data_IF_054918068969
#
_entry.id   IF_054918068969
#
_cell.length_a   1.000
_cell.length_b   1.000
_cell.length_c   1.000
_cell.angle_alpha   90.00
_cell.angle_beta   90.00
_cell.angle_gamma   90.00
#
_symmetry.space_group_name_H-M   'P 1'
#
loop_
_entity.id
_entity.type
_entity.pdbx_description
1 polymer ?
#
# COMPACT_ATOMS: atom_id res chain seq x y z
N UNK A 1 -21.50 4.95 4.96
CA UNK A 1 -21.69 5.29 3.47
C UNK A 1 -20.32 6.02 3.30
N UNK A 2 -20.67 7.32 4.49
CA UNK A 2 -20.43 8.58 3.56
C UNK A 2 -18.31 8.79 3.96
N UNK A 3 -17.60 7.92 4.19
CA UNK A 3 -16.09 7.86 4.20
C UNK A 3 -15.78 6.96 3.43
N UNK A 4 -16.68 6.35 2.81
CA UNK A 4 -16.01 5.03 1.40
C UNK A 4 -16.29 6.36 -0.01
N UNK A 5 -16.58 7.37 0.04
CA UNK A 5 -17.07 8.05 -1.07
C UNK A 5 -15.82 9.46 -0.96
N UNK A 6 -15.54 9.47 0.12
CA UNK A 6 -14.38 10.90 0.27
C UNK A 6 -13.09 9.76 -0.13
N UNK A 7 -12.83 8.63 -0.24
CA UNK A 7 -11.41 8.11 -1.04
C UNK A 7 -11.54 7.05 -2.01
N UNK A 8 -12.86 7.49 -2.73
CA UNK A 8 -12.81 6.87 -3.66
C UNK A 8 -12.16 7.62 -5.42
N UNK A 9 -11.69 8.71 -5.11
CA UNK A 9 -10.70 8.88 -5.84
C UNK A 9 -9.55 8.22 -5.70
N UNK A 10 -8.96 7.64 -4.64
CA UNK A 10 -7.83 6.99 -4.44
C UNK A 10 -8.04 5.95 -4.91
N UNK A 11 -8.69 4.92 -4.89
CA UNK A 11 -9.12 3.70 -5.09
C UNK A 11 -8.75 3.08 -6.45
N UNK A 12 -7.29 2.79 -6.82
CA UNK A 12 -6.93 2.31 -8.35
C UNK A 12 -6.86 0.66 -8.21
N UNK A 13 -6.53 0.26 -9.46
CA UNK A 13 -6.59 -0.61 -9.87
C UNK A 13 -5.34 -1.22 -10.74
N UNK A 14 -4.41 -1.98 -10.02
CA UNK A 14 -3.35 -2.58 -11.05
C UNK A 14 -3.08 -3.63 -10.99
N UNK A 15 -2.29 -4.30 -12.23
CA UNK A 15 -1.84 -5.66 -12.55
C UNK A 15 -0.34 -5.63 -11.93
N UNK A 16 0.10 -5.90 -11.03
CA UNK A 16 1.24 -6.60 -10.81
C UNK A 16 2.34 -6.72 -11.87
N UNK A 17 3.35 -6.39 -12.11
CA UNK A 17 4.26 -7.55 -12.96
C UNK A 17 4.90 -8.58 -12.17
N UNK A 18 5.14 -9.90 -12.56
CA UNK A 18 5.83 -11.05 -12.20
C UNK A 18 7.13 -10.64 -12.02
N UNK A 19 7.45 -10.99 -10.25
CA UNK A 19 8.87 -10.78 -9.89
C UNK A 19 9.95 -11.98 -10.24
N UNK A 20 10.50 -11.66 -10.90
CA UNK A 20 11.77 -12.73 -11.36
C UNK A 20 13.06 -12.34 -10.53
N UNK A 21 13.71 -12.58 -9.66
CA UNK A 21 15.14 -12.87 -9.13
C UNK A 21 15.83 -13.85 -8.92
N UNK A 22 16.74 -13.97 -9.47
CA UNK A 22 17.58 -15.73 -8.78
C UNK A 22 18.06 -15.40 -7.46
N UNK A 23 18.20 -14.22 -6.42
CA UNK A 23 18.27 -14.59 -5.69
C UNK A 23 17.55 -14.57 -4.55
N UNK A 24 15.88 -14.59 -4.77
CA UNK A 24 14.88 -14.16 -3.79
C UNK A 24 14.65 -16.29 -3.83
N UNK A 25 14.01 -16.57 -2.59
CA UNK A 25 14.00 -17.81 -2.31
C UNK A 25 12.91 -17.59 -2.55
N UNK A 26 11.80 -18.17 -3.08
CA UNK A 26 10.30 -18.71 -2.58
C UNK A 26 10.23 -19.48 -1.36
N UNK A 27 9.34 -18.96 -0.33
CA UNK A 27 8.24 -19.69 0.44
C UNK A 27 7.75 -21.03 0.36
N UNK A 28 6.89 -21.08 -1.46
CA UNK A 28 6.50 -21.94 -2.15
C UNK A 28 6.62 -22.76 -3.08
N UNK A 29 7.79 -23.40 -3.83
CA UNK A 29 8.53 -23.48 -5.38
C UNK A 29 7.02 -23.47 -5.80
N UNK A 30 5.66 -23.80 -6.01
CA UNK A 30 4.61 -23.60 -6.50
C UNK A 30 4.14 -22.68 -6.70
N UNK A 31 4.66 -20.78 -6.12
CA UNK A 31 4.61 -19.85 -5.62
C UNK A 31 4.57 -19.14 -7.18
N UNK A 32 3.96 -17.55 -7.30
CA UNK A 32 4.51 -17.03 -7.76
C UNK A 32 4.89 -15.38 -7.50
N UNK A 33 5.80 -14.95 -7.77
CA UNK A 33 5.91 -13.46 -7.18
C UNK A 33 5.44 -12.28 -7.64
N UNK A 34 4.81 -11.26 -7.46
CA UNK A 34 4.26 -10.19 -7.94
C UNK A 34 5.46 -9.09 -6.97
N UNK A 35 5.43 -8.08 -8.30
CA UNK A 35 6.40 -6.66 -7.37
C UNK A 35 4.75 -5.87 -7.26
N UNK A 36 4.75 -5.25 -6.26
CA UNK A 36 3.55 -4.93 -5.50
C UNK A 36 3.65 -2.99 -5.85
N UNK A 37 3.10 -1.97 -6.18
CA UNK A 37 3.37 -1.10 -6.24
C UNK A 37 3.69 -0.16 -4.88
N UNK A 38 4.56 0.61 -5.11
CA UNK A 38 5.09 1.80 -3.94
C UNK A 38 4.11 2.36 -2.73
N UNK A 39 3.33 3.03 -3.75
CA UNK A 39 1.97 3.82 -3.04
C UNK A 39 0.53 2.84 -2.42
N UNK A 40 0.68 1.67 -2.42
CA UNK A 40 -0.25 0.80 -1.29
C UNK A 40 -0.40 1.46 -0.02
N UNK A 41 -1.50 2.05 0.03
CA UNK A 41 -2.04 2.33 2.02
C UNK A 41 -2.85 0.85 2.19
N UNK A 42 -3.55 0.76 1.74
CA UNK A 42 -4.04 -0.78 1.68
C UNK A 42 -4.74 -1.60 1.08
N UNK A 43 -4.62 -2.46 0.96
CA UNK A 43 -5.45 -3.68 0.13
C UNK A 43 -6.39 -3.80 0.08
N UNK A 44 -7.65 -3.70 -0.73
CA UNK A 44 -9.38 -3.56 -0.64
C UNK A 44 -9.57 -5.24 -1.31
N UNK A 45 -9.20 -5.56 -2.43
CA UNK A 45 -9.55 -6.90 -3.51
C UNK A 45 -8.14 -7.20 -4.17
N UNK A 46 -8.43 -8.40 -3.96
CA UNK A 46 -7.41 -9.00 -4.97
C UNK A 46 -7.82 -9.95 -5.81
N UNK A 47 -7.57 -10.24 -7.21
CA UNK A 47 -8.19 -11.53 -7.92
C UNK A 47 -7.37 -11.89 -8.86
N UNK A 48 -7.12 -13.16 -9.20
CA UNK A 48 -6.63 -13.42 -10.02
C UNK A 48 -7.08 -14.33 -10.98
N UNK A 49 -6.77 -15.09 -11.89
CA UNK A 49 -7.43 -16.42 -13.41
C UNK A 49 -6.04 -17.14 -13.49
N UNK A 50 -6.56 -18.32 -12.96
CA UNK A 50 -6.00 -19.89 -12.64
C UNK A 50 -6.71 -20.43 -13.98
N UNK A 51 -5.38 -21.27 -14.54
CA UNK A 51 -6.04 -21.95 -15.69
C UNK A 51 -5.43 -23.24 -15.75
N UNK A 52 -6.45 -24.38 -15.87
CA UNK A 52 -5.74 -25.81 -15.72
C UNK A 52 -6.59 -26.66 -16.37
N UNK A 53 -5.91 -27.47 -17.79
CA UNK A 53 -6.62 -28.50 -18.79
C UNK A 53 -7.60 -27.41 -19.77
N UNK A 54 -6.77 -26.02 -19.93
CA UNK A 54 -7.41 -25.61 -21.17
C UNK A 54 -8.43 -24.89 -20.06
N UNK A 55 -9.43 -24.68 -19.07
CA UNK A 55 -10.19 -23.76 -18.33
C UNK A 55 -9.89 -23.14 -17.03
N UNK A 56 -9.83 -21.86 -17.53
CA UNK A 56 -9.84 -20.44 -16.37
C UNK A 56 -10.93 -20.13 -16.06
N UNK A 57 -10.41 -20.06 -14.56
CA UNK A 57 -11.14 -19.54 -13.66
C UNK A 57 -10.89 -18.52 -12.83
N UNK A 58 -11.53 -17.42 -12.36
CA UNK A 58 -11.45 -16.75 -11.60
C UNK A 58 -11.09 -16.79 -10.13
N UNK A 59 -10.10 -16.43 -9.34
CA UNK A 59 -9.82 -16.60 -8.15
C UNK A 59 -9.76 -15.69 -7.40
N UNK A 60 -10.09 -15.74 -6.06
CA UNK A 60 -10.18 -14.32 -5.00
C UNK A 60 -8.62 -14.84 -3.77
N UNK A 61 -8.06 -13.61 -4.13
CA UNK A 61 -7.24 -14.32 -3.44
C UNK A 61 -6.90 -13.73 -1.84
N UNK A 62 -6.43 -14.17 -1.16
CA UNK A 62 -6.93 -14.05 0.04
C UNK A 62 -5.26 -13.78 1.07
N UNK A 63 -4.58 -12.27 1.81
CA UNK A 63 -4.05 -12.40 2.62
C UNK A 63 -4.03 -13.89 3.83
N UNK A 64 -2.85 -14.58 4.47
CA UNK A 64 -2.34 -15.63 4.96
C UNK A 64 -1.37 -14.99 5.50
N UNK A 65 -1.23 -15.21 6.78
CA UNK A 65 0.17 -15.03 7.60
C UNK A 65 0.99 -16.58 7.46
N UNK A 66 2.29 -16.03 7.57
CA UNK A 66 3.27 -17.58 7.69
C UNK A 66 2.88 -18.53 8.28
N UNK A 67 2.69 -18.41 9.68
CA UNK A 67 1.79 -19.52 10.59
C UNK A 67 0.81 -20.16 10.45
N UNK A 68 -0.02 -19.46 9.77
CA UNK A 68 -1.35 -20.19 9.01
C UNK A 68 -1.22 -21.10 7.75
N UNK A 69 -0.22 -20.33 7.32
CA UNK A 69 0.30 -21.25 6.09
C UNK A 69 0.79 -22.61 6.09
N UNK A 70 1.61 -22.82 7.48
CA UNK A 70 2.47 -24.15 8.12
C UNK A 70 1.38 -24.71 8.67
N UNK A 71 0.18 -24.23 9.21
CA UNK A 71 -0.76 -24.62 9.76
C UNK A 71 -2.08 -25.65 8.79
N UNK A 72 -1.97 -24.84 7.60
CA UNK A 72 -2.79 -25.30 6.46
C UNK A 72 -2.03 -26.18 5.72
N UNK A 73 -0.74 -25.88 5.36
CA UNK A 73 -0.11 -27.06 4.62
C UNK A 73 -0.12 -28.32 5.22
N UNK A 74 -0.40 -28.53 6.19
CA UNK A 74 -0.30 -30.40 6.92
C UNK A 74 -1.44 -30.69 6.81
N UNK A 75 -2.32 -29.95 6.46
CA UNK A 75 -4.26 -30.63 6.38
C UNK A 75 -4.31 -30.41 5.23
N UNK A 76 -4.43 -31.87 4.75
CA UNK A 76 -4.69 -32.15 2.96
C UNK A 76 -6.08 -31.07 2.57
N UNK A 77 -6.65 -30.97 2.91
CA UNK A 77 -8.09 -30.51 2.76
C UNK A 77 -8.66 -28.86 3.01
N UNK A 78 -7.18 -28.49 3.70
CA UNK A 78 -7.08 -26.92 3.74
C UNK A 78 -6.24 -26.37 2.84
N UNK A 79 -5.56 -26.64 1.73
CA UNK A 79 -5.01 -26.01 0.67
C UNK A 79 -5.90 -25.23 -0.44
N UNK A 80 -5.47 -24.28 -0.74
CA UNK A 80 -6.33 -23.75 -1.38
C UNK A 80 -7.00 -24.34 -2.70
N UNK A 81 -8.34 -24.13 -2.51
CA UNK A 81 -9.32 -24.35 -3.35
C UNK A 81 -9.22 -23.93 -4.72
N UNK A 82 -9.68 -24.41 -5.56
CA UNK A 82 -10.28 -24.14 -6.91
C UNK A 82 -10.33 -22.81 -7.42
N UNK A 83 -10.94 -21.91 -6.39
CA UNK A 83 -11.67 -20.40 -6.62
C UNK A 83 -10.55 -19.64 -5.68
N UNK A 84 -9.97 -20.07 -5.06
CA UNK A 84 -8.96 -19.49 -4.17
C UNK A 84 -7.87 -19.63 -4.67
N UNK A 85 -6.85 -18.37 -3.92
CA UNK A 85 -5.78 -18.12 -4.27
C UNK A 85 -5.07 -17.77 -2.52
N UNK A 86 -3.49 -17.69 -2.11
CA UNK A 86 -3.23 -17.65 -0.87
C UNK A 86 -2.15 -16.50 -1.26
N UNK A 87 -1.76 -14.90 -0.37
CA UNK A 87 -0.91 -14.34 -0.60
C UNK A 87 -0.26 -14.30 1.01
N UNK A 88 1.47 -14.36 0.43
CA UNK A 88 2.04 -14.10 1.49
C UNK A 88 2.74 -12.85 1.09
N UNK A 89 3.04 -11.94 1.95
CA UNK A 89 3.82 -10.44 1.65
C UNK A 89 4.92 -10.49 2.47
N UNK A 90 6.08 -10.39 1.51
CA UNK A 90 7.56 -10.28 1.99
C UNK A 90 8.31 -8.62 1.61
N UNK A 91 8.95 -8.35 2.47
CA UNK A 91 9.54 -7.25 2.30
C UNK A 91 10.75 -7.70 1.05
N UNK A 92 10.99 -6.82 0.06
CA UNK A 92 12.35 -7.00 -0.48
C UNK A 92 13.55 -6.64 -0.28
N UNK A 93 13.83 -5.40 1.03
CA UNK A 93 14.86 -5.27 1.49
C UNK A 93 15.06 -3.33 1.11
N UNK A 94 14.58 -2.97 0.11
CA UNK A 94 14.69 -1.74 -0.40
C UNK A 94 13.08 -1.12 -0.30
N UNK A 95 12.47 -0.65 0.43
CA UNK A 95 10.88 -0.21 0.98
C UNK A 95 10.27 -0.77 0.00
N UNK A 96 10.44 -1.92 -1.11
CA UNK A 96 9.23 -2.51 -1.99
C UNK A 96 8.87 -3.66 -1.44
N UNK A 97 7.52 -4.12 -1.72
CA UNK A 97 7.17 -5.24 -1.14
C UNK A 97 6.81 -6.64 -2.98
N UNK A 98 7.46 -7.52 -2.14
CA UNK A 98 7.21 -8.92 -3.39
C UNK A 98 5.52 -9.13 -2.80
N UNK A 99 4.99 -10.03 -3.56
CA UNK A 99 3.79 -10.65 -2.87
C UNK A 99 3.82 -12.19 -3.33
N UNK A 100 3.62 -13.25 -2.62
CA UNK A 100 3.87 -14.27 -3.01
C UNK A 100 2.93 -15.13 -2.94
N UNK A 101 2.08 -15.58 -4.60
CA UNK A 101 0.63 -16.20 -5.08
C UNK A 101 0.72 -17.50 -4.83
N UNK A 102 0.48 -17.62 -4.07
CA UNK A 102 0.06 -19.73 -3.77
C UNK A 102 -1.37 -19.86 -4.44
N UNK A 103 -1.45 -20.92 -5.28
CA UNK A 103 -2.68 -21.43 -5.94
C UNK A 103 -2.95 -23.16 -5.58
N UNK A 104 -3.66 -23.52 -6.26
CA UNK A 104 -3.55 -24.84 -6.57
C UNK A 104 -2.52 -25.44 -7.12
N UNK A 105 -2.03 -27.06 -6.84
CA UNK A 105 -1.27 -27.76 -7.68
C UNK A 105 -2.34 -28.18 -8.82
N UNK A 106 -1.15 -28.19 -9.68
CA UNK A 106 -1.64 -28.40 -11.37
C UNK A 106 -2.02 -27.00 -11.72
N UNK A 107 -2.34 -25.92 -11.43
CA UNK A 107 -2.99 -24.76 -12.00
C UNK A 107 -1.82 -23.80 -12.33
N UNK A 108 -1.70 -22.55 -13.30
CA UNK A 108 -1.29 -21.66 -13.53
C UNK A 108 -1.80 -20.19 -13.30
N UNK A 109 -1.20 -19.83 -12.89
CA UNK A 109 -1.85 -17.82 -12.33
C UNK A 109 -0.92 -16.92 -13.59
N UNK A 110 -2.95 -16.30 -13.95
CA UNK A 110 -2.59 -15.28 -15.05
C UNK A 110 -3.71 -14.38 -14.59
N UNK A 111 -3.46 -12.93 -14.50
CA UNK A 111 -3.88 -12.00 -14.94
C UNK A 111 -4.46 -11.57 -13.83
N UNK A 112 -2.81 -11.30 -12.46
CA UNK A 112 -3.58 -10.91 -11.26
C UNK A 112 -3.37 -9.70 -11.01
N UNK A 113 -4.73 -8.91 -10.56
CA UNK A 113 -4.91 -7.83 -10.33
C UNK A 113 -5.46 -7.58 -8.84
N UNK A 114 -5.13 -6.15 -8.48
CA UNK A 114 -5.18 -5.59 -7.29
C UNK A 114 -6.13 -4.50 -7.17
N UNK A 115 -6.88 -4.88 -6.03
CA UNK A 115 -8.02 -3.07 -6.15
C UNK A 115 -7.55 -2.36 -4.65
N UNK A 116 -6.72 -1.18 -4.83
CA UNK A 116 -6.05 -1.19 -3.19
C UNK A 116 -6.30 0.54 -3.23
N UNK A 117 -6.36 1.07 -1.92
CA UNK A 117 -6.58 2.45 -1.45
C UNK A 117 -4.88 3.24 -1.71
N UNK A 118 -4.48 4.01 -3.15
CA UNK A 118 -3.06 4.60 -2.93
C UNK A 118 -3.03 5.19 -1.82
N UNK A 119 -1.52 5.69 -1.63
CA UNK A 119 -1.21 6.60 -0.29
C UNK A 119 -1.24 7.70 -1.51
N UNK A 120 -2.37 9.16 -0.72
CA UNK A 120 -1.93 10.52 -1.26
C UNK A 120 -0.63 10.48 -1.55
N UNK A 121 -0.94 11.83 -2.63
CA UNK A 121 0.65 12.83 -2.94
C UNK A 121 0.26 13.99 -1.91
N UNK A 122 1.46 14.50 -1.46
CA UNK A 122 1.67 15.48 -0.29
C UNK A 122 0.99 16.49 -1.09
N UNK A 123 0.46 18.02 -0.56
CA UNK A 123 0.30 18.72 -1.01
C UNK A 123 1.03 19.70 -0.77
N UNK A 124 1.86 20.06 -2.35
CA UNK A 124 2.90 21.63 -2.44
C UNK A 124 2.29 22.70 -3.23
N UNK A 125 2.29 23.57 -2.51
CA UNK A 125 1.92 24.71 -3.21
C UNK A 125 2.60 25.09 -4.15
N UNK A 126 4.07 25.16 -4.16
CA UNK A 126 5.25 25.84 -4.81
C UNK A 126 6.54 24.93 -4.55
N UNK A 127 6.86 25.39 -6.26
CA UNK A 127 8.06 23.97 -6.51
C UNK A 127 9.04 24.68 -5.60
N UNK A 128 9.42 23.68 -4.77
CA UNK A 128 10.49 23.40 -3.88
C UNK A 128 11.50 23.66 -4.15
N UNK A 129 12.37 23.27 -5.62
CA UNK A 129 13.35 22.94 -5.98
C UNK A 129 14.13 24.89 -6.44
N UNK A 130 13.23 25.59 -6.49
CA UNK A 130 13.50 26.89 -6.79
C UNK A 130 13.04 28.22 -5.85
N UNK A 131 12.36 27.58 -5.07
CA UNK A 131 12.31 28.70 -3.43
C UNK A 131 13.10 28.08 -2.16
N UNK A 132 13.26 26.79 -2.19
CA UNK A 132 13.87 26.47 -0.91
C UNK A 132 15.06 25.56 -1.08
N UNK A 133 15.85 25.49 -2.05
CA UNK A 133 17.09 25.13 -1.98
C UNK A 133 17.16 23.67 -1.61
N UNK A 134 16.48 22.36 -2.21
CA UNK A 134 16.15 21.02 -2.28
C UNK A 134 15.44 20.51 -0.83
N UNK A 135 14.53 21.39 -0.64
CA UNK A 135 13.31 20.73 0.45
C UNK A 135 12.94 20.18 -0.11
N UNK A 136 12.85 18.47 0.09
CA UNK A 136 11.32 17.54 -0.63
C UNK A 136 10.43 17.19 1.34
N UNK A 137 9.53 17.23 0.46
CA UNK A 137 8.46 16.87 1.10
C UNK A 137 8.02 14.99 0.39
N UNK A 138 8.38 14.01 1.91
CA UNK A 138 8.34 12.74 0.83
C UNK A 138 9.10 12.71 -0.23
N UNK A 139 10.04 12.66 -0.41
CA UNK A 139 10.51 12.70 -1.78
C UNK A 139 9.88 13.64 -3.04
N UNK A 140 9.40 14.61 -3.02
CA UNK A 140 8.81 15.22 -4.09
C UNK A 140 9.10 16.80 -3.71
N UNK A 141 9.27 17.43 -5.01
CA UNK A 141 9.72 18.76 -4.99
C UNK A 141 8.68 19.38 -5.93
N UNK A 142 7.91 18.80 -6.49
CA UNK A 142 7.27 19.07 -7.71
C UNK A 142 5.72 19.53 -6.88
N UNK A 143 5.27 21.14 -7.63
CA UNK A 143 3.71 21.29 -7.43
C UNK A 143 2.83 20.12 -7.21
N UNK A 144 1.78 19.84 -6.19
CA UNK A 144 0.88 19.12 -6.71
C UNK A 144 -0.17 19.53 -5.77
N UNK A 145 -1.81 19.05 -6.43
CA UNK A 145 -3.01 19.56 -6.01
C UNK A 145 -3.02 18.22 -4.73
N UNK A 146 -4.46 18.41 -4.22
CA UNK A 146 -5.36 17.74 -3.06
C UNK A 146 -5.86 16.51 -3.88
N UNK A 147 -5.47 15.20 -4.01
CA UNK A 147 -5.47 14.59 -4.77
C UNK A 147 -7.46 13.68 -3.79
N UNK A 148 -7.68 13.98 -2.92
CA UNK A 148 -8.68 13.68 -2.80
C UNK A 148 -10.13 14.58 -3.01
N UNK A 149 -11.39 13.96 -2.68
CA UNK A 149 -12.70 14.76 -2.77
C UNK A 149 -12.50 16.16 -2.38
N UNK A 150 -13.16 17.01 -3.27
CA UNK A 150 -13.51 18.23 -2.84
C UNK A 150 -14.42 18.76 -1.53
N UNK A 151 -15.22 17.65 -1.07
CA UNK A 151 -15.91 18.15 -0.46
C UNK A 151 -15.18 18.06 0.75
N UNK A 152 -14.46 17.25 0.80
CA UNK A 152 -12.88 17.13 2.46
C UNK A 152 -12.17 18.08 2.84
N UNK A 153 -11.78 19.00 1.73
CA UNK A 153 -10.67 20.11 1.55
C UNK A 153 -11.02 20.90 2.61
N UNK A 154 -12.08 21.55 3.23
CA UNK A 154 -12.24 22.03 4.06
C UNK A 154 -11.93 21.52 5.60
N UNK A 155 -12.11 20.29 5.57
CA UNK A 155 -12.10 19.63 7.14
C UNK A 155 -10.47 19.56 6.90
N UNK A 156 -9.73 19.28 5.85
CA UNK A 156 -8.26 19.49 5.89
C UNK A 156 -7.66 20.12 6.63
N UNK A 157 -8.38 21.92 5.57
CA UNK A 157 -7.73 22.93 5.72
C UNK A 157 -7.91 23.33 7.17
N UNK A 158 -9.19 22.50 7.90
CA UNK A 158 -9.27 23.30 9.25
C UNK A 158 -8.13 22.41 10.16
N UNK A 159 -8.20 20.83 10.29
CA UNK A 159 -7.22 20.13 10.53
C UNK A 159 -5.50 20.80 10.46
N UNK A 160 -5.15 21.31 9.60
CA UNK A 160 -3.88 21.37 9.28
C UNK A 160 -3.87 22.70 9.76
N UNK A 161 -4.23 23.92 10.09
CA UNK A 161 -4.79 25.02 10.67
C UNK A 161 -4.60 24.89 12.58
N UNK A 162 -5.47 23.86 13.12
CA UNK A 162 -5.13 23.40 14.29
C UNK A 162 -4.25 22.83 14.41
N UNK A 163 -3.18 22.20 13.85
CA UNK A 163 -1.96 21.04 14.12
C UNK A 163 -1.03 22.56 13.87
N UNK A 164 -0.59 23.55 13.20
CA UNK A 164 0.20 24.83 12.92
C UNK A 164 -0.14 25.27 13.90
N UNK A 165 -1.45 25.77 14.56
CA UNK A 165 -1.54 26.19 15.66
C UNK A 165 -0.67 26.14 17.10
N UNK A 166 -1.44 24.68 17.20
CA UNK A 166 -0.60 23.69 18.45
C UNK A 166 1.08 23.69 18.24
N UNK A 167 1.28 23.75 17.44
CA UNK A 167 2.96 23.54 16.74
C UNK A 167 3.46 25.26 17.25
N UNK A 168 2.97 25.90 16.50
CA UNK A 168 3.41 27.74 17.17
C UNK A 168 3.13 27.53 18.52
N UNK A 169 1.83 27.61 19.62
CA UNK A 169 1.56 28.06 20.73
C UNK A 169 2.68 27.44 21.69
N UNK A 170 3.13 25.77 21.70
CA UNK A 170 3.87 24.94 21.93
C UNK A 170 5.79 25.82 22.07
N UNK A 171 5.68 26.09 20.65
CA UNK A 171 7.00 26.46 20.40
C UNK A 171 7.26 28.21 21.52
N UNK A 172 6.31 28.85 21.82
CA UNK A 172 6.17 30.34 21.79
C UNK A 172 6.53 29.53 23.71
N UNK A 173 5.55 28.83 24.10
CA UNK A 173 5.55 28.44 25.49
C UNK A 173 7.25 27.72 26.01
N UNK A 174 7.83 26.95 25.06
CA UNK A 174 9.47 26.61 24.96
C UNK A 174 9.94 28.06 25.47
N UNK A 175 9.81 28.70 24.20
CA UNK A 175 10.97 29.96 24.57
C UNK A 175 10.67 30.61 25.65
N UNK A 176 9.11 30.56 26.13
CA UNK A 176 9.05 31.78 27.52
C UNK A 176 9.76 30.77 28.40
N UNK A 177 9.57 29.88 28.66
CA UNK A 177 10.02 28.45 29.52
C UNK A 177 11.73 28.65 29.62
N UNK A 178 12.34 28.94 28.63
CA UNK A 178 13.50 29.05 28.59
C UNK A 178 14.17 30.79 29.05
N UNK A 179 13.63 31.23 28.70
CA UNK A 179 14.04 32.93 29.02
C UNK A 179 13.65 33.36 30.81
N UNK A 180 12.56 32.33 31.26
CA UNK A 180 12.16 32.48 32.63
C UNK A 180 13.59 31.79 33.59
N UNK A 181 14.41 31.31 32.63
CA UNK A 181 15.70 30.33 33.31
C UNK A 181 16.96 30.75 33.06
N UNK A 182 17.07 31.68 32.52
CA UNK A 182 17.96 33.16 32.46
C UNK A 182 18.05 34.06 33.03
N UNK A 183 17.12 34.51 34.14
CA UNK A 183 17.01 35.66 35.54
C UNK A 183 17.41 35.18 36.26
#
# INVERSE_FOLDING_TARGET
HKRHMDFSNLIVTASPVEYTSPTYIKYDDRSVLYTMPEDILLILNETGVSTANNVSRRLSILPISYMDYEWYMQKPFKQPYKNQGWRLLHSSGEDSFVSEIIIKADETLSDYKIRYLKRPQPIILADLTVDYDGVSISGQTAVSECELDPIIHPEILQRATEIARVAYEGTIEHKIALGKRSE
#
